data_IF_976534056135
#
_entry.id   IF_976534056135
#
_cell.length_a   1.000
_cell.length_b   1.000
_cell.length_c   1.000
_cell.angle_alpha   90.00
_cell.angle_beta   90.00
_cell.angle_gamma   90.00
#
_symmetry.space_group_name_H-M   'P 1'
#
loop_
_entity.id
_entity.type
_entity.pdbx_description
1 polymer ?
#
# COMPACT_ATOMS: atom_id res chain seq x y z
N UNK A 1 1.78 13.21 18.27
CA UNK A 1 0.79 13.49 18.09
C UNK A 1 0.60 12.52 16.97
N UNK A 2 -0.16 11.22 16.63
CA UNK A 2 -0.35 10.57 15.43
C UNK A 2 -0.26 11.47 13.40
N UNK A 3 0.31 10.59 12.84
CA UNK A 3 0.52 11.08 11.80
C UNK A 3 -1.01 11.43 11.00
N UNK A 4 -2.21 10.23 11.21
CA UNK A 4 -3.45 10.60 10.95
C UNK A 4 -3.76 11.34 11.39
N UNK A 5 -3.91 11.91 12.25
CA UNK A 5 -4.16 13.68 12.98
C UNK A 5 -3.51 14.34 12.47
N UNK A 6 -2.19 14.33 11.53
CA UNK A 6 -1.57 15.72 10.99
C UNK A 6 -2.36 15.39 9.58
N UNK A 7 -3.75 14.65 9.30
CA UNK A 7 -4.69 15.01 7.84
C UNK A 7 -4.52 16.16 7.47
N UNK A 8 -4.48 16.21 5.84
CA UNK A 8 -4.47 17.75 5.61
C UNK A 8 -5.34 17.39 3.91
N UNK A 9 -6.42 18.04 4.08
CA UNK A 9 -6.84 17.39 2.35
C UNK A 9 -5.98 17.52 1.00
N UNK A 10 -6.70 17.20 -0.07
CA UNK A 10 -6.17 17.16 -0.89
C UNK A 10 -6.12 18.44 -1.79
N UNK A 11 -5.15 19.09 -2.39
CA UNK A 11 -4.66 20.32 -2.96
C UNK A 11 -6.14 20.08 -3.95
N UNK A 12 -6.84 21.38 -4.24
CA UNK A 12 -7.97 21.70 -5.40
C UNK A 12 -6.61 21.28 -7.44
N UNK A 13 -5.51 21.66 -6.44
CA UNK A 13 -4.45 22.10 -7.72
C UNK A 13 -4.03 20.90 -8.10
N UNK A 14 -3.91 19.78 -7.52
CA UNK A 14 -3.25 18.60 -7.61
C UNK A 14 -4.10 17.69 -9.25
N UNK A 15 -4.21 18.37 -10.02
CA UNK A 15 -5.20 18.07 -11.50
C UNK A 15 -4.72 16.59 -12.10
N UNK A 16 -3.35 16.50 -12.00
CA UNK A 16 -2.57 15.52 -12.96
C UNK A 16 -2.40 13.81 -12.19
N UNK A 17 -3.13 14.44 -11.35
CA UNK A 17 -3.35 12.43 -10.39
C UNK A 17 -4.64 12.13 -10.10
N UNK A 18 -4.98 11.16 -9.93
CA UNK A 18 -6.64 10.85 -9.83
C UNK A 18 -6.40 10.08 -8.51
N UNK A 19 -6.08 11.13 -7.58
CA UNK A 19 -6.00 10.51 -6.38
C UNK A 19 -7.24 10.95 -5.24
N UNK A 20 -8.03 9.91 -4.73
CA UNK A 20 -9.12 10.23 -4.00
C UNK A 20 -8.62 10.79 -2.48
N UNK A 21 -9.17 11.07 -2.31
CA UNK A 21 -8.62 11.45 -0.39
C UNK A 21 -9.56 11.34 0.93
N UNK A 22 -9.75 9.88 1.12
CA UNK A 22 -10.78 9.47 1.95
C UNK A 22 -9.86 9.17 3.56
N UNK A 23 -10.91 9.90 3.95
CA UNK A 23 -9.82 9.82 5.71
C UNK A 23 -10.83 8.20 6.31
N UNK A 24 -9.85 7.60 6.05
CA UNK A 24 -10.11 6.08 6.98
C UNK A 24 -10.47 6.44 8.34
N UNK A 25 -10.07 7.22 9.37
CA UNK A 25 -10.12 7.20 10.56
C UNK A 25 -11.59 7.47 10.72
N UNK A 26 -12.46 8.20 9.48
CA UNK A 26 -13.73 8.36 10.18
C UNK A 26 -14.79 7.00 9.37
N UNK A 27 -14.16 6.44 8.66
CA UNK A 27 -14.46 4.98 8.30
C UNK A 27 -14.78 3.54 9.59
N UNK A 28 -15.65 3.00 8.98
CA UNK A 28 -15.99 1.82 9.67
C UNK A 28 -16.19 0.87 8.95
N UNK A 29 -15.85 -0.48 9.09
CA UNK A 29 -16.59 -2.04 8.45
C UNK A 29 -17.52 -2.34 7.90
N UNK A 30 -17.57 -2.12 6.31
CA UNK A 30 -18.98 -2.08 5.95
C UNK A 30 -19.46 -3.85 5.06
N UNK A 31 -18.04 -4.75 5.23
CA UNK A 31 -18.04 -5.71 4.74
C UNK A 31 -17.24 -6.42 5.04
N UNK A 32 -17.55 -7.89 5.59
CA UNK A 32 -16.87 -8.66 6.39
C UNK A 32 -15.18 -9.34 5.20
N UNK A 33 -14.49 -8.83 6.83
CA UNK A 33 -13.02 -9.75 6.21
C UNK A 33 -12.80 -11.04 6.32
N UNK A 34 -12.91 -11.61 4.90
CA UNK A 34 -12.94 -12.83 4.28
C UNK A 34 -11.67 -13.34 4.04
N UNK A 35 -10.68 -12.52 3.95
CA UNK A 35 -9.57 -13.62 2.79
C UNK A 35 -8.28 -12.68 3.39
N UNK A 36 -7.56 -13.08 4.14
CA UNK A 36 -5.99 -12.64 4.61
C UNK A 36 -4.86 -12.78 3.53
N UNK A 37 -4.02 -12.38 2.50
CA UNK A 37 -3.23 -12.98 1.42
C UNK A 37 -1.86 -12.23 2.33
N UNK A 38 -1.46 -13.13 3.25
CA UNK A 38 -0.33 -12.72 3.64
C UNK A 38 1.39 -13.01 3.65
N UNK A 39 1.26 -13.22 1.72
CA UNK A 39 2.69 -13.51 1.02
C UNK A 39 3.04 -12.07 0.96
N UNK A 40 4.65 -12.08 0.76
CA UNK A 40 4.99 -10.71 0.80
C UNK A 40 4.92 -10.03 -0.74
N UNK A 41 5.28 -9.02 -0.97
CA UNK A 41 5.04 -8.56 -2.46
C UNK A 41 5.94 -8.88 -3.39
N UNK A 42 5.65 -8.80 -4.47
CA UNK A 42 6.08 -9.45 -5.66
C UNK A 42 6.19 -11.02 -5.98
N UNK A 43 5.02 -11.21 -5.42
CA UNK A 43 4.22 -12.36 -4.99
C UNK A 43 3.48 -13.16 -6.03
N UNK A 44 3.10 -12.52 -6.48
CA UNK A 44 1.56 -12.49 -7.29
C UNK A 44 0.76 -11.57 -6.66
N UNK A 45 0.85 -10.66 -5.56
CA UNK A 45 -0.42 -9.83 -5.20
C UNK A 45 -1.17 -9.21 -6.06
N UNK A 46 -0.74 -8.75 -7.07
CA UNK A 46 -1.71 -7.76 -8.19
C UNK A 46 -2.40 -8.94 -8.65
N UNK A 47 -2.12 -10.19 -9.23
CA UNK A 47 -2.66 -11.30 -10.04
C UNK A 47 -3.70 -11.71 -8.84
N UNK A 48 -3.23 -11.64 -7.53
CA UNK A 48 -4.18 -11.69 -6.79
C UNK A 48 -5.64 -11.02 -6.84
N UNK A 49 -5.53 -10.20 -6.08
CA UNK A 49 -6.02 -8.70 -6.30
C UNK A 49 -7.13 -8.65 -7.66
N UNK A 50 -6.70 -9.06 -8.64
CA UNK A 50 -7.36 -9.07 -9.55
C UNK A 50 -8.04 -10.35 -9.99
N UNK A 51 -7.59 -11.21 -9.29
CA UNK A 51 -8.38 -13.13 -8.94
C UNK A 51 -9.73 -12.95 -8.05
N UNK A 52 -9.40 -11.88 -6.83
CA UNK A 52 -10.22 -11.57 -5.63
C UNK A 52 -11.52 -10.58 -6.54
N UNK A 53 -11.23 -10.21 -7.14
CA UNK A 53 -12.31 -9.12 -8.00
C UNK A 53 -13.25 -10.12 -8.84
N UNK A 54 -12.48 -10.90 -9.97
CA UNK A 54 -13.02 -11.38 -10.73
C UNK A 54 -14.15 -13.13 -10.08
N UNK A 55 -13.46 -13.21 -8.82
CA UNK A 55 -14.25 -13.61 -7.54
C UNK A 55 -15.07 -13.41 -6.78
N UNK A 56 -15.30 -12.00 -7.23
CA UNK A 56 -16.87 -11.44 -6.54
C UNK A 56 -16.49 -10.69 -5.25
N UNK A 57 -15.44 -10.43 -4.89
CA UNK A 57 -15.07 -9.92 -3.56
C UNK A 57 -15.05 -8.55 -4.05
N UNK A 58 -15.96 -7.56 -3.25
CA UNK A 58 -16.29 -5.98 -3.31
C UNK A 58 -15.34 -5.60 -3.42
N UNK A 59 -13.91 -5.36 -2.55
CA UNK A 59 -12.46 -5.55 -2.95
C UNK A 59 -11.51 -6.04 -2.39
N UNK A 60 -9.83 -6.07 -2.46
CA UNK A 60 -8.87 -6.44 -1.71
C UNK A 60 -7.93 -5.21 -1.70
N UNK A 61 -7.24 -5.09 -0.75
CA UNK A 61 -6.43 -3.86 -1.02
C UNK A 61 -5.09 -4.21 -0.74
N UNK A 62 -4.29 -3.40 -1.02
CA UNK A 62 -3.27 -3.59 -1.87
C UNK A 62 -2.11 -2.43 -1.63
N UNK A 63 -0.89 -2.22 -1.63
CA UNK A 63 -0.23 -1.36 -1.73
C UNK A 63 -0.48 -0.46 -2.99
N UNK A 64 -1.22 -0.64 -3.99
CA UNK A 64 -1.80 0.50 -4.48
C UNK A 64 -2.79 1.33 -4.35
N UNK A 65 -3.09 1.08 -2.95
CA UNK A 65 -4.14 1.60 -2.75
C UNK A 65 -3.69 3.12 -1.76
N UNK A 66 -2.78 2.99 -1.15
CA UNK A 66 -1.82 3.57 -0.27
C UNK A 66 -0.97 4.49 -0.97
N UNK A 67 -0.49 4.00 -2.82
CA UNK A 67 0.20 4.74 -3.37
C UNK A 67 -0.17 5.52 -4.26
N UNK A 68 -1.16 5.18 -4.81
CA UNK A 68 -1.90 5.61 -6.19
C UNK A 68 -3.58 5.77 -6.15
N UNK A 69 -4.16 5.25 -5.35
CA UNK A 69 -5.88 5.55 -4.91
C UNK A 69 -6.09 6.47 -4.05
N UNK A 70 -5.59 6.23 -2.53
CA UNK A 70 -5.95 6.88 -1.81
C UNK A 70 -4.39 7.27 -1.10
N UNK A 71 -3.57 8.03 -1.10
CA UNK A 71 -2.99 8.26 -0.74
C UNK A 71 -2.70 8.78 1.06
N UNK A 72 -3.86 9.25 1.84
CA UNK A 72 -4.11 9.35 2.57
C UNK A 72 -4.00 8.25 3.76
N UNK A 73 -4.64 6.49 3.30
CA UNK A 73 -4.38 5.61 4.00
C UNK A 73 -2.94 5.15 4.61
N UNK A 74 -1.34 5.82 4.03
CA UNK A 74 -0.20 5.55 3.85
C UNK A 74 -0.36 6.40 5.59
N UNK A 75 -0.98 7.61 6.11
CA UNK A 75 -0.93 8.36 7.40
C UNK A 75 -1.46 6.75 8.48
N UNK A 76 -2.60 6.12 8.23
CA UNK A 76 -2.81 5.45 9.22
C UNK A 76 -1.83 4.03 8.84
N UNK A 77 -1.06 3.57 8.10
CA UNK A 77 -0.10 2.77 8.46
C UNK A 77 1.12 3.36 8.58
N UNK A 78 1.28 4.67 8.73
CA UNK A 78 2.53 5.63 9.60
C UNK A 78 1.95 5.26 10.74
N UNK A 79 0.89 5.27 10.98
CA UNK A 79 0.95 4.93 12.74
C UNK A 79 0.78 3.63 13.16
N UNK A 80 0.15 3.00 12.34
CA UNK A 80 0.22 1.11 12.46
C UNK A 80 1.85 1.41 12.65
N UNK A 81 2.97 1.15 11.75
CA UNK A 81 4.18 1.37 12.05
C UNK A 81 4.94 1.73 13.22
N UNK A 82 4.76 2.82 13.44
CA UNK A 82 5.50 3.49 14.62
C UNK A 82 4.55 2.62 15.44
N UNK A 83 3.61 2.75 15.89
CA UNK A 83 2.76 1.97 17.15
C UNK A 83 3.65 0.23 17.21
N UNK A 84 3.94 -0.27 16.21
CA UNK A 84 4.65 -1.84 16.18
C UNK A 84 6.16 -1.61 16.45
N UNK A 85 6.46 -0.96 15.63
CA UNK A 85 8.24 -0.64 15.93
C UNK A 85 8.97 0.06 16.48
N UNK A 86 8.23 0.93 16.81
CA UNK A 86 8.86 2.08 17.53
C UNK A 86 8.09 1.98 19.35
N UNK A 87 7.00 1.52 19.45
CA UNK A 87 6.35 1.34 20.73
C UNK A 87 6.06 2.28 20.94
N UNK A 88 5.48 3.55 19.69
CA UNK A 88 4.88 5.04 19.81
C UNK A 88 3.46 4.71 19.81
N UNK A 89 2.38 5.23 20.56
CA UNK A 89 1.11 5.19 20.17
C UNK A 89 0.28 3.79 20.39
N UNK A 90 -0.84 4.16 19.95
CA UNK A 90 -1.64 2.98 20.76
C UNK A 90 -1.58 1.83 19.62
N UNK A 91 -1.28 0.56 20.34
CA UNK A 91 -1.38 -0.52 19.15
C UNK A 91 -2.88 -0.92 18.38
N UNK A 92 -2.65 -1.03 16.64
CA UNK A 92 -4.01 -1.11 16.27
C UNK A 92 -4.78 -2.73 16.60
N UNK A 93 -5.97 -2.46 16.60
CA UNK A 93 -6.91 -3.42 17.22
C UNK A 93 -7.66 -3.89 15.89
N UNK A 94 -8.89 -4.73 16.08
CA UNK A 94 -9.63 -4.59 15.33
C UNK A 94 -10.60 -3.48 14.56
N UNK A 95 -10.57 -2.58 15.35
CA UNK A 95 -11.61 -1.32 15.55
C UNK A 95 -10.97 -0.53 14.63
N UNK A 96 -9.26 -0.09 14.33
CA UNK A 96 -8.81 0.56 14.01
C UNK A 96 -8.48 0.15 12.71
N UNK A 97 -8.32 -1.32 12.15
CA UNK A 97 -7.96 -2.61 11.12
C UNK A 97 -9.94 -2.12 10.48
N UNK A 98 -10.67 -2.20 10.52
CA UNK A 98 -12.18 -1.86 9.85
C UNK A 98 -12.07 -0.46 9.68
N UNK A 99 -11.49 0.48 10.30
CA UNK A 99 -11.23 1.63 9.59
C UNK A 99 -10.58 1.52 8.66
N UNK A 100 -9.48 1.31 8.18
CA UNK A 100 -8.69 1.52 7.45
C UNK A 100 -9.44 0.26 6.35
N UNK A 101 -9.26 -0.90 6.43
CA UNK A 101 -9.52 -2.15 5.50
C UNK A 101 -11.08 -2.32 5.29
N UNK A 102 -11.72 -1.56 6.43
CA UNK A 102 -13.60 -2.39 5.97
C UNK A 102 -14.42 -1.97 4.83
N UNK A 103 -13.70 -1.18 3.78
CA UNK A 103 -14.55 -1.66 2.79
C UNK A 103 -13.80 -2.69 1.88
N UNK A 104 -12.56 -3.43 2.31
CA UNK A 104 -11.89 -4.67 1.62
C UNK A 104 -13.09 -5.87 2.24
N UNK A 105 -12.80 -7.07 1.46
CA UNK A 105 -13.61 -8.30 1.84
C UNK A 105 -11.76 -9.15 1.60
N UNK A 106 -10.93 -8.61 1.54
CA UNK A 106 -9.49 -9.17 1.47
C UNK A 106 -8.54 -8.31 1.41
N UNK A 107 -7.11 -7.99 2.06
CA UNK A 107 -5.71 -7.95 2.25
C UNK A 107 -4.85 -8.28 1.49
N UNK A 108 -3.78 -7.37 0.81
CA UNK A 108 -2.94 -8.43 0.09
C UNK A 108 -1.42 -7.25 0.27
N UNK A 109 -0.45 -7.55 0.27
CA UNK A 109 0.92 -6.81 -0.30
C UNK A 109 1.53 -6.10 0.82
N UNK A 110 2.39 -5.41 0.90
CA UNK A 110 2.91 -4.15 2.02
C UNK A 110 1.42 -2.92 1.75
N UNK A 111 1.82 -2.28 3.18
CA UNK A 111 2.56 -2.53 4.33
C UNK A 111 1.71 -4.02 5.08
N UNK A 112 0.63 -4.45 4.67
CA UNK A 112 -0.42 -4.84 5.22
C UNK A 112 0.51 -6.60 6.16
N UNK A 113 1.33 -6.64 5.06
CA UNK A 113 1.94 -8.09 5.81
C UNK A 113 2.62 -8.21 7.26
N UNK A 114 3.04 -6.51 7.05
CA UNK A 114 4.05 -6.55 8.43
C UNK A 114 3.01 -6.74 9.57
N UNK A 115 1.60 -6.85 9.79
CA UNK A 115 0.75 -7.15 10.45
C UNK A 115 0.27 -8.53 10.45
N UNK A 116 0.86 -9.31 9.89
CA UNK A 116 0.25 -10.62 9.45
C UNK A 116 -0.02 -11.25 11.16
N UNK A 117 0.29 -11.00 12.12
CA UNK A 117 -0.16 -11.57 13.02
C UNK A 117 -1.32 -11.09 13.66
N UNK A 118 -0.93 -9.39 14.07
CA UNK A 118 -2.18 -8.86 14.23
C UNK A 118 -3.70 -8.60 13.13
N UNK A 119 -3.15 -9.29 11.57
CA UNK A 119 -4.62 -9.52 11.16
C UNK A 119 -4.72 -10.77 11.23
N UNK A 120 -4.56 -11.67 11.60
CA UNK A 120 -4.85 -13.30 12.23
C UNK A 120 -5.32 -13.24 13.44
N UNK A 121 -5.23 -12.33 14.58
CA UNK A 121 -5.64 -12.13 15.78
C UNK A 121 -6.84 -11.28 15.59
N UNK A 122 -7.09 -10.00 15.16
CA UNK A 122 -8.09 -9.30 14.56
C UNK A 122 -9.33 -10.06 13.93
N UNK A 123 -9.06 -11.39 13.01
CA UNK A 123 -10.01 -12.03 11.82
C UNK A 123 -9.78 -13.02 11.96
N UNK A 124 -9.74 -13.69 13.20
CA UNK A 124 -9.87 -15.35 13.59
C UNK A 124 -11.02 -15.87 12.28
N UNK A 125 -11.69 -15.57 11.52
CA UNK A 125 -12.88 -16.03 10.93
C UNK A 125 -12.50 -16.16 9.31
N UNK A 126 -11.04 -15.25 9.52
CA UNK A 126 -10.50 -14.95 7.76
C UNK A 126 -10.04 -16.03 7.56
N UNK A 127 -9.94 -16.48 6.10
CA UNK A 127 -9.24 -17.88 5.42
C UNK A 127 -7.55 -16.94 5.09
N UNK A 128 -6.67 -17.88 5.34
CA UNK A 128 -5.27 -17.24 5.16
C UNK A 128 -4.82 -18.02 3.80
N UNK A 129 -4.56 -17.05 2.91
CA UNK A 129 -3.33 -17.43 1.66
C UNK A 129 -2.08 -17.02 1.69
N UNK A 130 -1.27 -18.41 1.75
CA UNK A 130 0.07 -17.54 2.00
C UNK A 130 0.99 -17.57 -0.04
N UNK A 131 0.49 -16.63 -0.49
CA UNK A 131 1.06 -16.57 -2.14
C UNK A 131 3.03 -16.65 -1.99
N UNK A 132 3.16 -17.57 -2.48
CA UNK A 132 5.03 -17.82 -2.65
C UNK A 132 5.34 -17.93 -3.88
N UNK A 133 6.85 -17.83 -3.24
CA UNK A 133 7.63 -17.77 -5.33
C UNK A 133 9.07 -18.20 -4.75
N UNK A 134 10.35 -18.68 -5.15
CA UNK A 134 11.19 -19.31 -5.40
C UNK A 134 12.47 -17.63 -4.46
N UNK A 135 12.77 -17.93 -3.34
CA UNK A 135 13.31 -16.44 -2.91
C UNK A 135 14.50 -15.71 -4.02
N UNK A 136 15.02 -16.33 -4.33
CA UNK A 136 16.50 -15.75 -5.20
C UNK A 136 15.98 -15.10 -6.21
N UNK A 137 14.87 -15.87 -7.11
CA UNK A 137 13.94 -15.07 -7.79
C UNK A 137 12.91 -13.75 -7.39
N UNK A 138 12.45 -13.50 -6.56
CA UNK A 138 11.21 -12.81 -5.59
C UNK A 138 12.55 -11.92 -4.82
N UNK A 139 13.58 -12.09 -4.61
CA UNK A 139 14.84 -10.75 -4.04
C UNK A 139 15.37 -10.19 -5.48
N UNK A 140 15.42 -11.10 -6.59
CA UNK A 140 15.99 -9.89 -7.36
C UNK A 140 15.05 -9.20 -8.15
N UNK A 141 13.43 -9.63 -8.46
CA UNK A 141 12.38 -9.08 -8.77
C UNK A 141 11.78 -7.43 -7.89
N UNK A 142 12.18 -7.95 -6.26
CA UNK A 142 12.19 -6.78 -5.47
C UNK A 142 13.06 -5.82 -5.57
N UNK A 143 14.57 -6.22 -5.58
CA UNK A 143 15.50 -5.70 -6.30
C UNK A 143 15.26 -4.51 -7.22
N UNK A 144 15.14 -5.12 -8.26
CA UNK A 144 14.54 -3.90 -10.01
C UNK A 144 13.67 -3.49 -9.84
N UNK A 145 12.52 -3.63 -8.14
CA UNK A 145 11.03 -2.92 -8.25
C UNK A 145 11.05 -1.80 -7.52
N UNK A 146 10.43 -2.23 -6.33
CA UNK A 146 10.21 -1.91 -5.40
C UNK A 146 11.16 -1.63 -4.22
N UNK A 147 12.08 -2.12 -4.13
CA UNK A 147 13.81 -1.38 -3.43
C UNK A 147 14.10 -0.21 -4.71
N UNK A 148 14.03 -0.34 -5.88
CA UNK A 148 14.70 1.25 -6.44
C UNK A 148 13.26 1.87 -6.24
N UNK A 149 11.73 1.76 -6.06
CA UNK A 149 10.80 2.71 -5.63
C UNK A 149 11.55 3.15 -4.41
N UNK A 150 11.98 3.02 -3.48
CA UNK A 150 12.38 3.25 -1.86
C UNK A 150 13.33 3.84 -1.98
N UNK A 151 14.43 3.98 -2.89
CA UNK A 151 15.10 3.89 -3.19
C UNK A 151 15.59 5.76 -4.40
N UNK A 152 14.17 5.78 -4.83
CA UNK A 152 14.29 6.87 -5.84
C UNK A 152 14.17 8.42 -5.15
N UNK A 153 15.36 8.89 -5.95
CA UNK A 153 15.78 10.12 -5.78
C UNK A 153 14.65 11.11 -6.26
N UNK A 154 13.42 10.99 -7.59
CA UNK A 154 12.77 11.98 -7.37
C UNK A 154 11.63 12.19 -6.36
N UNK A 155 11.13 10.80 -6.18
CA UNK A 155 10.07 10.58 -5.05
C UNK A 155 9.87 10.57 -3.86
N UNK A 156 11.87 10.77 -3.48
CA UNK A 156 12.39 11.46 -1.97
C UNK A 156 11.68 13.02 -2.02
N UNK A 157 12.68 13.19 -3.13
CA UNK A 157 12.47 15.34 -3.34
C UNK A 157 10.69 15.50 -3.63
N UNK A 158 9.92 14.69 -4.03
CA UNK A 158 8.57 14.89 -4.23
C UNK A 158 8.14 14.55 -2.80
N UNK A 159 8.41 13.58 -1.98
CA UNK A 159 8.09 13.79 -0.85
C UNK A 159 7.89 15.16 0.22
N UNK A 160 8.82 15.85 -0.01
CA UNK A 160 8.74 17.44 0.83
C UNK A 160 8.12 18.43 0.16
N UNK A 161 7.26 17.98 -1.43
CA UNK A 161 6.32 19.46 -1.60
C UNK A 161 5.26 18.73 -2.16
N UNK A 162 4.77 17.26 -2.90
CA UNK A 162 3.54 16.86 -3.63
C UNK A 162 2.98 16.52 -2.15
N UNK A 163 1.51 16.31 -2.19
CA UNK A 163 0.51 16.07 -1.07
C UNK A 163 0.61 14.75 -0.86
N UNK A 164 0.61 13.81 -2.21
CA UNK A 164 0.20 12.61 -2.10
C UNK A 164 1.79 11.84 -1.77
N UNK A 165 2.93 12.13 -2.29
CA UNK A 165 4.13 11.59 -2.63
C UNK A 165 4.66 12.02 -0.97
N UNK A 166 4.03 13.29 -0.19
CA UNK A 166 4.47 13.02 1.42
C UNK A 166 3.82 12.71 2.30
N UNK A 167 2.84 12.01 1.99
CA UNK A 167 2.41 11.00 2.77
C UNK A 167 2.53 9.21 2.90
N UNK A 168 3.06 9.22 1.19
CA UNK A 168 3.35 7.85 0.58
C UNK A 168 4.72 7.56 1.07
N UNK A 169 5.60 8.38 0.05
CA UNK A 169 7.63 8.31 0.25
C UNK A 169 7.57 7.92 2.08
N UNK A 170 7.45 8.97 3.03
CA UNK A 170 8.18 7.90 4.52
C UNK A 170 7.02 7.00 5.06
N UNK A 171 6.10 6.73 4.87
CA UNK A 171 5.60 5.46 5.19
C UNK A 171 5.86 4.11 4.06
N UNK A 172 6.67 4.37 3.01
CA UNK A 172 7.33 3.27 2.34
C UNK A 172 8.70 3.38 2.52
N UNK A 173 9.37 4.48 3.14
CA UNK A 173 10.79 4.06 3.81
C UNK A 173 10.58 3.41 4.81
N UNK A 174 9.77 3.95 6.10
CA UNK A 174 9.59 3.50 7.39
C UNK A 174 9.46 1.75 7.07
N UNK A 175 8.47 1.47 6.18
CA UNK A 175 8.49 0.13 6.60
C UNK A 175 9.92 -0.71 5.83
N UNK A 176 10.23 -0.17 5.02
CA UNK A 176 11.54 -1.09 4.81
C UNK A 176 12.69 -1.03 5.78
N UNK A 177 12.84 0.00 6.62
CA UNK A 177 13.46 0.45 7.27
C UNK A 177 13.49 -0.51 8.98
N UNK A 178 11.77 -0.74 8.65
CA UNK A 178 11.96 -1.11 10.12
C UNK A 178 11.37 -3.36 9.93
N UNK A 179 10.53 -3.28 8.71
CA UNK A 179 10.26 -5.00 8.27
C UNK A 179 11.63 -5.57 7.67
N UNK A 180 12.10 -4.74 6.90
CA UNK A 180 13.38 -5.51 6.79
C UNK A 180 14.51 -5.08 7.14
N UNK A 181 14.25 -4.24 8.14
CA UNK A 181 15.76 -3.99 9.39
C UNK A 181 16.87 -2.67 8.62
N UNK A 182 16.55 -2.02 7.55
CA UNK A 182 16.94 -1.15 7.22
C UNK A 182 17.87 -1.87 5.96
N UNK A 183 18.36 -3.14 5.83
CA UNK A 183 18.70 -3.70 4.95
C UNK A 183 18.31 -4.81 3.86
N UNK A 184 17.49 -4.20 3.07
CA UNK A 184 16.59 -5.17 1.85
C UNK A 184 18.12 -6.23 1.46
N UNK A 185 18.88 -5.70 0.70
CA UNK A 185 19.52 -6.11 0.41
C UNK A 185 20.48 -7.71 0.38
N UNK A 186 20.25 -7.66 1.46
CA UNK A 186 21.70 -8.58 2.54
C UNK A 186 20.15 -9.48 3.32
N UNK A 187 19.50 -8.73 3.86
CA UNK A 187 18.97 -9.64 4.74
C UNK A 187 17.28 -9.84 4.01
N UNK A 188 17.01 -9.49 3.05
CA UNK A 188 15.46 -9.41 2.23
C UNK A 188 15.06 -10.89 2.48
N UNK A 189 16.14 -12.24 1.88
CA UNK A 189 15.43 -13.47 1.56
C UNK A 189 15.46 -13.99 3.15
N UNK A 190 16.44 -13.48 4.46
CA UNK A 190 16.59 -14.31 5.54
C UNK A 190 14.76 -13.97 5.82
N UNK A 191 14.77 -12.68 5.74
CA UNK A 191 13.56 -11.76 6.35
C UNK A 191 12.14 -12.75 5.96
N UNK A 192 12.45 -12.83 3.97
CA UNK A 192 11.08 -13.72 3.61
C UNK A 192 10.89 -15.22 4.39
N UNK A 193 11.92 -15.78 4.10
CA UNK A 193 11.74 -17.11 5.22
C UNK A 193 11.62 -17.49 6.35
N UNK A 194 11.61 -15.76 7.34
CA UNK A 194 11.07 -15.42 8.53
C UNK A 194 9.47 -15.65 8.67
N UNK A 195 9.60 -14.27 7.90
CA UNK A 195 7.89 -14.61 7.84
C UNK A 195 6.97 -15.40 7.23
N UNK A 196 7.40 -16.43 6.23
CA UNK A 196 6.08 -17.44 6.07
C UNK A 196 6.88 -18.60 7.32
N UNK A 197 7.88 -18.66 7.78
CA UNK A 197 7.50 -19.66 9.22
C UNK A 197 6.94 -19.37 9.99
N UNK A 198 6.41 -17.46 10.27
CA UNK A 198 5.67 -16.72 11.36
C UNK A 198 4.05 -17.20 10.89
N UNK A 199 3.88 -17.03 9.40
CA UNK A 199 2.89 -17.19 9.38
C UNK A 199 2.24 -18.65 9.42
N UNK A 200 2.83 -19.57 8.78
CA UNK A 200 2.76 -21.27 9.28
C UNK A 200 2.19 -21.60 10.55
N UNK A 201 3.10 -20.83 11.26
CA UNK A 201 3.22 -21.14 12.68
C UNK A 201 1.53 -20.65 13.81
N UNK A 202 1.16 -19.53 13.00
CA UNK A 202 0.07 -18.79 13.53
C UNK A 202 -1.41 -19.61 12.61
N UNK A 203 -1.15 -19.86 11.83
CA UNK A 203 -2.49 -20.51 11.13
C UNK A 203 -2.59 -21.91 11.08
N UNK A 204 -3.52 -22.45 11.60
CA UNK A 204 -4.23 -23.77 11.36
C UNK A 204 -3.76 -23.97 10.16
N UNK A 205 -3.54 -25.05 9.15
CA UNK A 205 -3.19 -26.05 8.12
C UNK A 205 -4.48 -26.39 7.06
N UNK A 206 -5.50 -26.14 8.25
CA UNK A 206 -7.21 -26.12 7.58
C UNK A 206 -7.54 -24.83 7.05
N UNK A 207 -6.80 -23.52 7.58
CA UNK A 207 -7.17 -22.37 6.97
C UNK A 207 -6.09 -21.88 6.48
N UNK A 208 -4.70 -22.45 5.98
CA UNK A 208 -4.20 -22.13 5.09
C UNK A 208 -3.59 -22.82 4.20
N UNK A 209 -4.32 -21.54 2.56
CA UNK A 209 -3.31 -22.07 1.73
C UNK A 209 -2.02 -21.76 0.96
N UNK A 210 -1.33 -22.52 0.86
CA UNK A 210 0.02 -22.28 0.29
C UNK A 210 0.11 -21.83 -1.25
N UNK A 211 -0.01 -21.11 -2.21
CA UNK A 211 -0.01 -20.81 -3.29
C UNK A 211 0.66 -20.15 -4.16
N UNK A 212 0.91 -20.45 -5.35
CA UNK A 212 1.39 -19.62 -6.51
C UNK A 212 0.63 -19.08 -7.62
N UNK A 213 0.66 -18.46 -7.98
CA UNK A 213 0.04 -17.83 -9.33
C UNK A 213 -0.47 -18.80 -10.31
N UNK A 214 0.72 -19.31 -10.59
CA UNK A 214 1.08 -20.45 -11.70
C UNK A 214 -0.19 -21.91 -11.32
N UNK A 215 -0.74 -21.98 -10.19
CA UNK A 215 -1.11 -23.13 -9.71
C UNK A 215 -2.79 -23.26 -9.73
N UNK A 216 -3.34 -21.46 -10.50
CA UNK A 216 -4.08 -21.33 -11.68
C UNK A 216 -5.55 -21.29 -10.63
N UNK A 217 -6.99 -21.30 -10.82
CA UNK A 217 -8.25 -21.21 -10.46
C UNK A 217 -8.21 -22.27 -9.19
N UNK A 218 -8.10 -23.45 -9.65
CA UNK A 218 -8.45 -24.52 -9.04
C UNK A 218 -8.73 -24.27 -7.16
N UNK A 219 -7.39 -24.96 -6.99
CA UNK A 219 -6.99 -24.60 -5.36
C UNK A 219 -7.34 -23.46 -4.87
N UNK A 220 -7.37 -22.25 -5.72
CA UNK A 220 -7.58 -21.17 -4.76
C UNK A 220 -9.40 -20.90 -4.47
N UNK A 221 -9.80 -21.39 -6.08
CA UNK A 221 -11.60 -21.57 -5.48
C UNK A 221 -12.25 -22.69 -4.77
N UNK A 222 -11.54 -24.24 -4.87
CA UNK A 222 -12.21 -25.02 -4.31
C UNK A 222 -11.71 -24.34 -2.46
N UNK A 223 -10.52 -24.03 -2.24
CA UNK A 223 -9.93 -23.42 -0.86
C UNK A 223 -11.11 -22.04 -0.65
N UNK A 224 -11.04 -21.67 -1.15
CA UNK A 224 -12.58 -20.31 -0.91
C UNK A 224 -14.02 -20.76 -1.08
N UNK A 225 -14.37 -22.36 -1.01
CA UNK A 225 -15.83 -22.61 -1.62
C UNK A 225 -16.04 -21.43 -2.35
N UNK A 226 -15.61 -21.00 -3.89
CA UNK A 226 -16.58 -20.44 -4.78
C UNK A 226 -16.15 -21.33 -6.24
N UNK A 227 -17.06 -21.08 -6.62
CA UNK A 227 -16.95 -21.74 -7.98
C UNK A 227 -15.54 -21.22 -9.13
N UNK A 228 -15.51 -22.01 -10.02
CA UNK A 228 -13.95 -21.64 -10.87
C UNK A 228 -14.66 -21.15 -11.82
N UNK A 229 -13.88 -19.92 -12.61
CA UNK A 229 -14.68 -18.98 -13.59
C UNK A 229 -14.21 -19.73 -14.53
N UNK A 230 -15.04 -19.93 -15.40
CA UNK A 230 -14.86 -21.06 -16.90
C UNK A 230 -14.44 -20.16 -17.69
N UNK A 231 -14.43 -18.94 -17.89
CA UNK A 231 -14.33 -18.09 -19.18
C UNK A 231 -13.02 -17.15 -19.37
N UNK A 232 -12.16 -17.60 -18.34
CA UNK A 232 -11.04 -16.60 -18.41
C UNK A 232 -9.81 -17.68 -17.70
N UNK A 233 -8.62 -17.58 -17.91
CA UNK A 233 -7.50 -17.56 -17.29
C UNK A 233 -7.27 -17.44 -16.04
N UNK A 234 -6.60 -17.36 -15.20
CA UNK A 234 -6.28 -16.82 -13.84
C UNK A 234 -5.24 -15.87 -14.11
N UNK A 235 -5.44 -14.30 -13.62
CA UNK A 235 -4.78 -13.26 -14.13
C UNK A 235 -3.25 -13.48 -13.75
N UNK A 236 -2.58 -12.99 -14.60
CA UNK A 236 -1.04 -12.64 -14.91
C UNK A 236 -0.81 -11.22 -14.91
N UNK A 237 -0.78 -10.51 -13.96
CA UNK A 237 -0.42 -8.96 -14.13
C UNK A 237 0.89 -8.58 -13.63
N UNK A 238 1.54 -9.35 -14.79
CA UNK A 238 3.09 -9.36 -14.60
C UNK A 238 3.74 -7.94 -14.88
N UNK A 239 4.21 -7.39 -13.94
CA UNK A 239 4.84 -6.09 -14.61
C UNK A 239 6.46 -5.41 -13.95
N UNK A 240 7.42 -5.82 -14.12
CA UNK A 240 8.44 -5.13 -13.44
C UNK A 240 9.20 -4.22 -13.98
N UNK A 241 8.41 -3.98 -15.77
CA UNK A 241 9.35 -2.86 -16.66
C UNK A 241 8.01 -1.50 -16.92
N UNK A 242 6.85 -2.22 -17.18
CA UNK A 242 6.00 -1.12 -17.02
C UNK A 242 5.78 -0.66 -15.25
N UNK A 243 5.67 -1.16 -14.24
CA UNK A 243 5.90 -0.40 -13.03
C UNK A 243 6.58 0.37 -12.59
N UNK A 244 8.39 0.02 -13.21
CA UNK A 244 9.17 1.53 -12.88
C UNK A 244 8.82 2.61 -13.96
N UNK A 245 8.17 2.68 -15.36
CA UNK A 245 7.51 3.50 -16.22
C UNK A 245 6.87 3.81 -15.86
N UNK A 246 5.41 3.49 -14.95
CA UNK A 246 4.25 4.04 -14.75
C UNK A 246 4.70 4.76 -12.81
N UNK A 247 5.56 4.52 -12.37
CA UNK A 247 6.28 4.92 -11.26
C UNK A 247 6.69 6.07 -11.40
N UNK A 248 7.43 6.30 -12.61
CA UNK A 248 7.85 7.62 -13.47
C UNK A 248 6.97 8.51 -14.03
N UNK A 249 6.07 8.21 -15.01
CA UNK A 249 5.09 8.55 -14.53
C UNK A 249 4.51 9.44 -13.76
N UNK A 250 4.02 8.67 -12.86
CA UNK A 250 3.17 9.41 -11.73
C UNK A 250 4.41 10.47 -11.40
N UNK A 251 5.39 9.87 -10.31
CA UNK A 251 6.63 11.05 -10.02
C UNK A 251 6.36 12.01 -10.98
N UNK A 252 6.43 12.42 -12.65
CA UNK A 252 6.10 13.77 -13.45
C UNK A 252 4.84 14.51 -13.39
N UNK A 253 3.41 13.67 -13.42
CA UNK A 253 2.68 13.84 -12.57
C UNK A 253 2.41 14.97 -11.64
N UNK A 254 3.08 14.53 -10.19
CA UNK A 254 3.24 14.93 -9.18
C UNK A 254 3.78 16.01 -9.38
N UNK A 255 5.30 16.49 -10.06
CA UNK A 255 5.25 17.10 -10.50
C UNK A 255 4.64 18.23 -11.08
N UNK A 256 4.10 18.17 -11.95
CA UNK A 256 3.36 19.21 -12.62
C UNK A 256 2.50 19.59 -11.85
N UNK A 257 1.95 19.27 -10.76
CA UNK A 257 0.89 19.22 -9.54
C UNK A 257 1.72 20.48 -8.43
N UNK A 258 2.96 20.01 -8.18
CA UNK A 258 3.49 21.03 -7.39
C UNK A 258 4.25 22.69 -8.70
N UNK A 259 4.25 22.17 -9.55
CA UNK A 259 4.48 23.49 -10.19
C UNK A 259 3.55 24.53 -10.24
N UNK A 260 2.62 23.89 -10.76
CA UNK A 260 1.26 24.43 -10.67
C UNK A 260 0.90 25.18 -9.29
N UNK A 261 0.87 24.56 -8.07
CA UNK A 261 0.54 25.22 -6.71
C UNK A 261 1.87 26.39 -6.82
N UNK A 262 3.06 26.55 -7.25
CA UNK A 262 4.09 27.40 -7.22
C UNK A 262 3.53 28.55 -7.62
N UNK A 263 3.45 27.94 -9.57
CA UNK A 263 2.75 29.23 -10.57
C UNK A 263 1.71 29.53 -9.71
N UNK A 264 0.64 29.39 -8.91
CA UNK A 264 -0.39 29.87 -8.12
C UNK A 264 0.21 30.95 -7.44
N UNK A 265 1.29 30.45 -6.45
CA UNK A 265 1.27 31.20 -5.01
C UNK A 265 2.41 32.34 -6.19
N UNK A 266 3.75 32.12 -7.04
CA UNK A 266 4.11 33.27 -7.23
C UNK A 266 3.35 34.43 -8.06
N UNK A 267 2.11 33.99 -8.53
CA UNK A 267 0.93 34.98 -9.03
C UNK A 267 0.32 35.63 -7.93
N UNK A 268 0.03 35.25 -6.98
CA UNK A 268 -0.82 35.78 -5.77
C UNK A 268 0.20 36.46 -4.94
N UNK A 269 1.43 36.02 -5.02
CA UNK A 269 2.25 37.01 -4.09
C UNK A 269 2.71 38.44 -5.00
N UNK A 270 2.64 37.99 -6.75
CA UNK A 270 2.88 39.36 -7.32
C UNK A 270 1.88 40.59 -7.17
N UNK A 271 0.80 39.76 -7.07
CA UNK A 271 -0.48 40.55 -7.24
C UNK A 271 -0.87 41.58 -5.73
N UNK A 272 -0.34 40.34 -4.60
CA UNK A 272 -0.18 40.93 -3.63
C UNK A 272 0.89 42.47 -2.86
N UNK A 273 1.93 42.02 -3.41
CA UNK A 273 3.61 42.85 -3.31
C UNK A 273 2.46 44.05 -4.56
N UNK A 274 1.93 44.41 -5.62
CA UNK A 274 1.64 45.01 -6.41
C UNK A 274 0.53 45.77 -5.35
N UNK A 275 -0.72 45.49 -4.81
CA UNK A 275 -1.43 45.82 -4.03
C UNK A 275 -0.84 46.35 -3.08
N UNK A 276 -0.06 45.99 -2.22
CA UNK A 276 0.00 46.95 -0.84
C UNK A 276 0.99 48.22 -1.62
N UNK A 277 1.98 47.77 -2.43
CA UNK A 277 2.87 49.02 -2.92
C UNK A 277 2.03 49.68 -3.08
N UNK A 278 0.53 49.77 -3.67
CA UNK A 278 -0.29 50.93 -4.54
C UNK A 278 -0.59 51.73 -3.14
N UNK A 279 -1.18 50.55 -1.88
CA UNK A 279 -1.39 51.45 -0.71
C UNK A 279 -0.99 52.30 -0.05
N UNK A 280 0.52 51.94 -0.17
CA UNK A 280 1.35 52.70 0.41
C UNK A 280 2.13 53.88 -0.19
N UNK A 281 1.71 54.01 -1.22
CA UNK A 281 2.15 55.16 -2.15
C UNK A 281 0.41 56.16 -2.48
N UNK A 282 -0.48 55.76 -1.85
CA UNK A 282 -1.62 56.87 -1.63
C UNK A 282 -1.88 57.03 -0.59
#
# INVERSE_FOLDING_TARGET
MSYSAQYKPRPSTDIFTNDTDINRRNCRRIVPMRVLILGLGRTGTASMRAAMKRLGYVDTYHMMNCSIENPTDALMWMDALTAKYDGKGPKFTRAEWDQLLGHCQAVCDWPSIAFAKELIEAYPEAKVVLTNRDVHSWHASTMKTVYWRVTDRHLRWLSYFDWAAGQYYPMLKKFFDTFFEGDFPNRGKEIFERHYAEVRSLVPKEKLLEFRVTDGWEPLCNFLDVPVPKESAFPNVNDNVNFVARSKARNWAQTYNVLVRCFIWLGLSIITFFAVFRLLMS
#
